data_IF_418587393089
#
_entry.id   IF_418587393089
#
_cell.length_a   1.000
_cell.length_b   1.000
_cell.length_c   1.000
_cell.angle_alpha   90.00
_cell.angle_beta   90.00
_cell.angle_gamma   90.00
#
_symmetry.space_group_name_H-M   'P 1'
#
loop_
_entity.id
_entity.type
_entity.pdbx_description
1 polymer ?
#
# COMPACT_ATOMS: atom_id res chain seq x y z
N UNK A 1 21.65 -1.01 24.40
CA UNK A 1 22.03 -0.24 23.06
C UNK A 1 20.62 0.00 22.51
N UNK A 2 20.66 1.34 22.61
CA UNK A 2 19.19 1.63 22.46
C UNK A 2 18.65 1.36 20.53
N UNK A 3 17.93 0.24 20.78
CA UNK A 3 16.98 0.30 19.22
C UNK A 3 16.28 1.03 18.40
N UNK A 4 17.12 2.27 17.82
CA UNK A 4 16.14 3.44 17.60
C UNK A 4 15.58 3.01 16.29
N UNK A 5 14.57 2.45 16.29
CA UNK A 5 13.57 2.10 15.12
C UNK A 5 12.61 3.39 15.12
N UNK A 6 12.69 4.02 14.42
CA UNK A 6 11.88 4.87 13.92
C UNK A 6 10.60 4.57 12.83
N UNK A 7 9.88 4.09 13.40
CA UNK A 7 9.18 2.86 12.68
C UNK A 7 7.53 3.43 12.89
N UNK A 8 7.38 4.54 12.29
CA UNK A 8 5.62 4.73 12.11
C UNK A 8 5.58 5.58 10.42
N UNK A 9 4.32 4.57 10.27
CA UNK A 9 4.16 4.76 8.64
C UNK A 9 3.66 6.62 8.59
N UNK A 10 3.98 7.17 7.28
CA UNK A 10 3.28 8.02 7.00
C UNK A 10 1.75 8.18 7.14
N UNK A 11 0.67 9.36 7.50
CA UNK A 11 -0.17 9.40 7.27
C UNK A 11 -0.97 8.78 5.70
N UNK A 12 -1.83 7.83 6.30
CA UNK A 12 -2.65 7.65 5.19
C UNK A 12 -3.76 8.02 4.98
N UNK A 13 -4.42 8.35 3.81
CA UNK A 13 -5.92 8.36 3.16
C UNK A 13 -6.33 8.06 2.23
N UNK A 14 -7.31 7.51 2.40
CA UNK A 14 -7.80 6.45 0.85
C UNK A 14 -9.41 6.97 0.53
N UNK A 15 -9.35 7.45 -0.63
CA UNK A 15 -10.69 7.23 -1.21
C UNK A 15 -11.09 6.58 -2.30
N UNK A 16 -12.20 6.15 -2.31
CA UNK A 16 -12.61 5.03 -3.07
C UNK A 16 -13.62 5.75 -4.63
N UNK A 17 -14.03 5.11 -5.78
CA UNK A 17 -14.75 5.58 -6.75
C UNK A 17 -14.45 6.78 -6.96
N UNK A 18 -13.47 7.54 -7.51
CA UNK A 18 -12.88 8.85 -7.53
C UNK A 18 -13.07 9.05 -9.60
N UNK A 19 -13.37 8.12 -9.90
CA UNK A 19 -12.95 8.25 -10.97
C UNK A 19 -14.67 7.57 -11.82
N UNK A 20 -14.96 8.17 -12.55
CA UNK A 20 -16.25 7.68 -13.25
C UNK A 20 -16.31 6.77 -14.15
N UNK A 21 -15.11 5.86 -14.83
CA UNK A 21 -15.16 5.20 -16.21
C UNK A 21 -15.12 3.59 -15.76
N UNK A 22 -13.84 3.77 -14.87
CA UNK A 22 -13.70 2.11 -14.16
C UNK A 22 -14.61 1.98 -13.50
N UNK A 23 -14.46 0.06 -13.58
CA UNK A 23 -15.45 -0.61 -12.69
C UNK A 23 -15.14 -0.78 -10.89
N UNK A 24 -14.25 -0.37 -10.69
CA UNK A 24 -14.02 0.20 -9.61
C UNK A 24 -12.39 1.00 -9.58
N UNK A 25 -12.24 2.17 -8.60
CA UNK A 25 -11.49 3.38 -8.46
C UNK A 25 -10.86 3.60 -6.83
N UNK A 26 -9.46 3.69 -6.77
CA UNK A 26 -8.77 4.20 -5.44
C UNK A 26 -8.01 5.42 -5.82
N UNK A 27 -7.96 6.59 -4.73
CA UNK A 27 -7.26 7.12 -4.77
C UNK A 27 -6.34 7.02 -3.42
N UNK A 28 -5.18 6.43 -3.14
CA UNK A 28 -4.63 6.43 -1.53
C UNK A 28 -3.14 7.77 -1.48
N UNK A 29 -3.80 8.05 -0.53
CA UNK A 29 -2.39 8.92 -0.40
C UNK A 29 -1.42 8.55 1.01
N UNK A 30 -0.42 8.65 0.75
CA UNK A 30 0.81 7.87 2.08
C UNK A 30 1.89 8.96 2.34
N UNK A 31 1.36 9.97 2.81
CA UNK A 31 2.01 11.03 3.44
C UNK A 31 1.66 11.73 2.48
N UNK A 32 2.98 12.56 1.18
CA UNK A 32 2.60 13.57 -0.02
C UNK A 32 2.63 12.67 -1.55
N UNK A 33 2.94 11.04 -1.23
CA UNK A 33 2.93 10.23 -2.54
C UNK A 33 1.32 10.13 -2.37
N UNK A 34 0.86 10.52 -3.93
CA UNK A 34 -0.15 10.12 -4.15
C UNK A 34 -0.91 9.37 -4.91
N UNK A 35 -1.45 7.99 -4.99
CA UNK A 35 -1.50 6.95 -6.17
C UNK A 35 -2.65 6.90 -6.24
N UNK A 36 -3.02 6.86 -7.65
CA UNK A 36 -4.59 6.70 -8.08
C UNK A 36 -4.41 5.31 -9.13
N UNK A 37 -5.44 4.07 -8.94
CA UNK A 37 -5.53 3.42 -8.97
C UNK A 37 -7.24 3.19 -9.90
N UNK A 38 -6.98 2.12 -10.88
CA UNK A 38 -8.40 1.80 -11.50
C UNK A 38 -8.84 0.50 -12.14
N UNK A 39 -9.70 -0.03 -11.83
CA UNK A 39 -9.95 -0.93 -12.29
C UNK A 39 -10.81 -1.81 -13.46
N UNK A 40 -10.71 -2.23 -14.61
CA UNK A 40 -11.82 -2.65 -15.82
C UNK A 40 -11.87 -3.61 -16.01
N UNK A 41 -12.88 -4.14 -15.13
CA UNK A 41 -13.75 -5.60 -14.82
C UNK A 41 -12.82 -6.69 -15.39
N UNK A 42 -13.24 -7.68 -15.32
CA UNK A 42 -13.02 -9.10 -15.57
C UNK A 42 -12.85 -8.69 -17.45
N UNK A 43 -12.51 -7.82 -17.83
CA UNK A 43 -12.17 -8.43 -19.65
C UNK A 43 -11.04 -8.47 -20.04
N UNK A 44 -10.49 -9.45 -21.00
CA UNK A 44 -9.50 -10.04 -21.58
C UNK A 44 -8.63 -8.62 -22.29
N UNK A 45 -7.77 -8.14 -21.48
CA UNK A 45 -6.65 -7.02 -21.68
C UNK A 45 -5.74 -7.71 -22.62
N UNK A 46 -5.38 -6.18 -23.84
CA UNK A 46 -4.42 -6.19 -24.28
C UNK A 46 -3.22 -5.64 -23.69
N UNK A 47 -1.74 -6.39 -23.59
CA UNK A 47 -0.95 -6.00 -22.87
C UNK A 47 -0.59 -4.38 -22.61
N UNK A 48 -0.47 -3.86 -22.50
CA UNK A 48 -0.55 -2.20 -22.31
C UNK A 48 0.81 -1.95 -21.62
N UNK A 49 2.29 -1.57 -22.30
CA UNK A 49 3.89 -1.45 -21.48
C UNK A 49 3.37 -0.77 -20.34
N UNK A 50 3.56 -1.31 -18.87
CA UNK A 50 4.17 -0.83 -18.20
C UNK A 50 5.51 -0.53 -18.34
N UNK A 51 5.66 0.43 -17.47
CA UNK A 51 7.50 0.63 -17.38
C UNK A 51 8.02 0.61 -15.44
N UNK A 52 7.85 -0.52 -14.99
CA UNK A 52 7.98 -0.70 -13.31
C UNK A 52 9.19 0.05 -13.29
N UNK A 53 10.29 -0.45 -13.91
CA UNK A 53 11.70 0.18 -13.75
C UNK A 53 12.11 1.55 -13.67
N UNK A 54 10.86 2.15 -13.92
CA UNK A 54 11.08 3.74 -13.66
C UNK A 54 9.81 4.26 -12.25
N UNK A 55 9.16 3.66 -11.75
CA UNK A 55 8.54 3.99 -10.69
C UNK A 55 10.00 3.60 -9.17
N UNK A 56 10.22 4.76 -8.64
CA UNK A 56 10.80 4.70 -7.12
C UNK A 56 9.75 3.82 -6.53
N UNK A 57 10.88 3.14 -5.76
CA UNK A 57 10.26 1.72 -5.05
C UNK A 57 9.38 2.20 -3.97
N UNK A 58 9.50 3.14 -3.43
CA UNK A 58 8.34 3.84 -2.44
C UNK A 58 6.86 4.03 -3.00
N UNK A 59 7.06 4.24 -4.44
CA UNK A 59 6.37 4.13 -5.27
C UNK A 59 5.22 2.85 -5.32
N UNK A 60 6.27 2.14 -5.85
CA UNK A 60 5.80 0.48 -5.91
C UNK A 60 4.77 -0.10 -4.42
N UNK A 61 5.28 -0.08 -3.74
CA UNK A 61 4.07 -0.01 -2.20
C UNK A 61 2.88 0.81 -2.23
N UNK A 62 3.23 1.66 -2.84
CA UNK A 62 1.54 2.49 -2.73
C UNK A 62 1.16 2.53 -3.50
N UNK A 63 1.19 1.38 -4.60
CA UNK A 63 0.89 1.31 -5.65
C UNK A 63 0.22 -0.07 -5.83
N UNK A 64 0.75 -0.45 -5.35
CA UNK A 64 0.10 -2.54 -4.65
C UNK A 64 -0.92 -2.13 -3.84
N UNK A 65 -0.97 -1.12 -3.22
CA UNK A 65 -1.62 -0.84 -1.80
C UNK A 65 -3.49 -0.09 -2.63
N UNK A 66 -2.88 0.69 -3.79
CA UNK A 66 -4.71 1.56 -4.09
C UNK A 66 -4.75 0.49 -5.24
N UNK A 67 -4.18 -0.46 -5.65
CA UNK A 67 -4.68 -1.53 -6.69
C UNK A 67 -5.05 -2.50 -6.16
N UNK A 68 -5.03 -2.63 -4.39
CA UNK A 68 -5.69 -3.76 -4.12
C UNK A 68 -7.16 -2.77 -3.61
N UNK A 69 -6.95 -1.34 -3.22
CA UNK A 69 -8.35 -1.22 -2.67
C UNK A 69 -9.38 -0.82 -3.80
N UNK A 70 -8.65 -0.24 -5.04
CA UNK A 70 -9.46 -0.32 -6.69
C UNK A 70 -10.07 -1.42 -6.62
N UNK A 71 -9.47 -2.92 -6.73
CA UNK A 71 -9.62 -4.06 -6.96
C UNK A 71 -11.16 -4.25 -5.67
N UNK A 72 -11.13 -4.13 -4.38
CA UNK A 72 -11.97 -4.09 -2.90
C UNK A 72 -13.24 -3.17 -4.12
N UNK A 73 -12.98 -2.18 -4.59
CA UNK A 73 -14.00 -1.35 -4.95
C UNK A 73 -14.77 -1.94 -6.09
N UNK A 74 -14.15 -2.32 -6.84
CA UNK A 74 -14.60 -3.14 -8.22
C UNK A 74 -15.10 -4.69 -7.76
N UNK A 75 -15.23 -4.63 -6.47
CA UNK A 75 -15.89 -6.31 -6.12
C UNK A 75 -15.57 -7.68 -6.72
N UNK A 76 -13.58 -7.21 -7.00
CA UNK A 76 -13.40 -8.42 -7.71
C UNK A 76 -12.89 -9.48 -6.54
N UNK A 77 -13.57 -10.55 -7.13
CA UNK A 77 -12.73 -11.84 -5.97
C UNK A 77 -11.27 -12.09 -5.90
N UNK A 78 -10.85 -11.73 -5.00
CA UNK A 78 -10.03 -11.99 -4.45
C UNK A 78 -9.29 -13.20 -3.40
N UNK A 79 -8.63 -13.85 -3.34
CA UNK A 79 -8.13 -15.21 -2.41
C UNK A 79 -7.62 -13.86 -0.94
N UNK A 80 -7.35 -13.09 -0.92
CA UNK A 80 -6.68 -12.07 0.06
C UNK A 80 -6.37 -10.46 -0.27
N UNK A 81 -6.43 -9.90 0.65
CA UNK A 81 -6.01 -8.57 0.33
C UNK A 81 -4.59 -8.55 0.47
N UNK A 82 -3.58 -7.94 -0.04
CA UNK A 82 -1.97 -7.48 -0.16
C UNK A 82 -1.73 -6.21 0.48
N UNK A 83 -1.46 -6.00 1.15
CA UNK A 83 -0.49 -4.79 2.14
C UNK A 83 1.34 -5.12 1.66
N UNK A 84 1.83 -3.64 1.18
CA UNK A 84 2.79 -3.47 0.55
C UNK A 84 3.35 -2.19 1.45
N UNK A 85 4.69 -3.09 2.12
CA UNK A 85 5.56 -1.54 2.99
C UNK A 85 6.51 -1.82 2.33
N UNK A 86 7.59 -0.37 2.38
CA UNK A 86 8.44 -0.01 1.93
C UNK A 86 9.72 -0.21 3.43
N UNK A 87 10.44 -0.39 3.42
CA UNK A 87 11.78 -0.22 4.34
C UNK A 87 12.98 0.05 4.00
N UNK A 88 13.60 1.16 4.06
CA UNK A 88 14.92 2.07 3.75
C UNK A 88 16.30 1.41 5.21
N UNK A 89 17.02 0.93 4.95
CA UNK A 89 18.74 0.52 5.72
C UNK A 89 19.76 1.81 5.40
N UNK A 90 19.76 2.44 5.65
CA UNK A 90 20.58 4.19 6.12
C UNK A 90 21.66 3.48 6.14
N UNK A 91 23.09 4.38 5.80
CA UNK A 91 23.96 3.70 6.19
C UNK A 91 24.36 4.27 7.63
N UNK A 92 24.37 4.33 8.62
CA UNK A 92 24.37 3.95 9.68
C UNK A 92 23.77 2.34 10.93
N UNK A 93 23.27 1.91 9.48
CA UNK A 93 22.48 0.23 10.21
C UNK A 93 20.98 0.82 10.87
N UNK A 94 20.94 1.77 10.32
CA UNK A 94 19.20 2.31 11.20
C UNK A 94 18.22 1.88 10.11
N UNK A 95 17.06 1.03 10.59
CA UNK A 95 15.99 0.93 9.62
C UNK A 95 14.63 1.57 9.92
N UNK A 96 14.47 2.59 8.54
CA UNK A 96 13.58 3.32 8.67
C UNK A 96 12.23 2.85 7.66
N UNK A 97 11.17 2.04 8.57
CA UNK A 97 9.86 2.12 7.58
C UNK A 97 9.08 3.68 7.20
N UNK A 98 9.04 3.33 5.74
CA UNK A 98 8.49 4.08 4.82
C UNK A 98 8.97 5.12 4.63
N UNK A 99 9.98 5.23 3.87
CA UNK A 99 11.21 6.28 3.65
C UNK A 99 10.55 7.22 2.33
N UNK A 100 10.76 8.33 2.75
CA UNK A 100 10.55 9.70 1.93
C UNK A 100 11.49 9.23 0.46
N UNK A 101 11.36 9.74 -0.63
CA UNK A 101 12.05 9.99 -2.05
C UNK A 101 13.47 10.52 -1.57
N UNK A 102 13.60 10.69 -0.84
CA UNK A 102 15.23 11.65 -0.34
C UNK A 102 16.12 10.88 0.34
N UNK A 103 15.35 10.10 1.55
CA UNK A 103 15.61 8.96 2.26
C UNK A 103 15.82 7.57 1.44
N UNK A 104 15.39 7.05 0.41
CA UNK A 104 15.60 6.21 -0.77
C UNK A 104 16.88 6.18 -1.48
N UNK A 105 16.98 7.63 -2.21
CA UNK A 105 17.90 7.85 -2.19
C UNK A 105 19.43 7.53 -1.64
N UNK A 106 19.50 8.27 -0.72
CA UNK A 106 20.47 8.29 0.51
C UNK A 106 20.71 6.54 1.37
N UNK A 107 19.68 6.05 1.44
CA UNK A 107 19.76 4.66 2.12
C UNK A 107 20.94 4.22 1.28
N UNK A 108 21.27 3.02 1.97
CA UNK A 108 22.44 2.01 1.47
C UNK A 108 21.61 0.45 0.92
N UNK A 109 20.59 0.34 1.48
CA UNK A 109 19.74 -0.10 1.10
C UNK A 109 18.01 -0.06 0.88
N UNK A 110 17.14 -0.37 -0.10
CA UNK A 110 15.65 -0.61 -0.14
C UNK A 110 14.67 -1.91 -0.13
N UNK A 111 13.80 -2.32 0.71
CA UNK A 111 13.28 -3.91 1.07
C UNK A 111 12.13 -2.97 0.82
N UNK A 112 11.07 -3.22 -0.35
CA UNK A 112 9.50 -3.42 -0.28
C UNK A 112 9.26 -4.91 0.00
N UNK A 113 8.34 -4.91 0.67
CA UNK A 113 7.65 -6.43 1.10
C UNK A 113 6.21 -6.29 0.60
N UNK A 114 6.07 -7.24 0.47
CA UNK A 114 4.09 -7.06 0.21
C UNK A 114 3.46 -8.86 1.41
N UNK A 115 2.66 -8.22 1.83
CA UNK A 115 1.80 -9.39 2.84
C UNK A 115 0.64 -9.89 2.48
N UNK A 116 0.21 -10.53 3.02
CA UNK A 116 -1.07 -11.04 2.28
C UNK A 116 -1.79 -10.94 3.87
N UNK A 117 -3.31 -10.52 3.67
CA UNK A 117 -3.79 -10.61 5.24
C UNK A 117 -4.22 -11.34 6.15
N UNK A 118 -4.38 -12.52 6.02
CA UNK A 118 -4.56 -13.97 6.30
C UNK A 118 -3.73 -14.84 7.04
N UNK A 119 -2.60 -14.68 6.62
CA UNK A 119 -1.68 -15.68 7.57
C UNK A 119 -0.36 -14.45 7.49
N UNK A 120 -0.64 -13.56 7.33
CA UNK A 120 0.68 -12.48 7.04
C UNK A 120 1.83 -12.91 6.36
N UNK A 121 1.73 -13.40 5.19
CA UNK A 121 2.86 -14.61 4.31
C UNK A 121 3.04 -13.52 3.49
N UNK A 122 4.74 -13.37 3.38
CA UNK A 122 4.96 -12.57 2.33
C UNK A 122 5.11 -12.95 0.95
N UNK A 123 4.14 -12.11 0.22
CA UNK A 123 3.84 -12.88 -1.18
C UNK A 123 4.99 -12.33 -2.42
N UNK A 124 5.58 -10.92 -2.06
CA UNK A 124 6.76 -10.99 -2.90
C UNK A 124 7.61 -9.75 -1.71
N UNK A 125 8.76 -9.87 -2.65
CA UNK A 125 9.65 -8.97 -2.27
C UNK A 125 10.77 -8.59 -3.29
N UNK A 126 10.83 -7.04 -3.10
CA UNK A 126 11.76 -6.43 -3.86
C UNK A 126 12.94 -5.32 -3.10
N UNK A 127 13.59 -6.30 -3.13
CA UNK A 127 15.04 -5.44 -2.75
C UNK A 127 16.17 -4.75 -3.58
N UNK A 128 16.72 -4.13 -3.56
CA UNK A 128 18.05 -3.12 -3.93
C UNK A 128 18.74 -2.68 -3.17
N UNK A 129 19.98 -2.46 -3.46
CA UNK A 129 21.04 -2.37 -2.42
C UNK A 129 21.55 -3.07 -1.57
N UNK A 130 22.42 -2.79 -0.57
CA UNK A 130 23.53 -3.61 0.08
C UNK A 130 22.93 -4.11 1.83
N UNK A 131 22.74 -5.24 2.06
CA UNK A 131 21.99 -5.32 3.42
C UNK A 131 23.01 -7.09 4.07
N UNK A 132 23.00 -6.86 5.39
CA UNK A 132 23.17 -8.48 6.19
C UNK A 132 21.66 -9.08 6.22
N UNK A 133 22.37 -10.01 6.46
CA UNK A 133 21.12 -10.91 6.47
C UNK A 133 20.17 -10.73 8.42
N UNK A 134 20.97 -10.25 8.89
CA UNK A 134 20.55 -9.95 10.44
C UNK A 134 19.51 -8.62 10.07
N UNK A 135 20.03 -7.75 9.07
CA UNK A 135 19.29 -6.79 8.63
C UNK A 135 18.07 -6.39 8.23
N UNK A 136 18.13 -7.59 7.26
CA UNK A 136 16.77 -8.36 6.21
C UNK A 136 15.59 -8.85 7.16
N UNK A 137 16.16 -9.71 8.14
CA UNK A 137 15.43 -10.24 9.20
C UNK A 137 14.91 -8.96 9.94
N UNK A 138 15.49 -8.23 10.23
CA UNK A 138 14.87 -6.93 10.87
C UNK A 138 13.96 -6.59 10.23
N UNK A 139 14.17 -6.12 8.95
CA UNK A 139 13.01 -5.39 8.58
C UNK A 139 12.12 -6.04 7.85
N UNK A 140 12.09 -7.66 7.76
CA UNK A 140 10.91 -8.29 7.13
C UNK A 140 10.04 -8.05 8.64
N UNK A 141 10.24 -8.50 9.89
CA UNK A 141 9.63 -8.37 11.25
C UNK A 141 9.50 -7.01 11.30
N UNK A 142 9.87 -6.02 11.33
CA UNK A 142 9.32 -4.63 10.89
C UNK A 142 7.95 -4.32 10.20
N UNK A 143 8.24 -4.32 8.59
CA UNK A 143 7.67 -4.48 7.76
C UNK A 143 6.04 -5.21 7.80
N UNK A 144 6.38 -6.39 8.18
CA UNK A 144 5.24 -7.02 9.08
C UNK A 144 4.38 -6.90 9.80
N UNK A 145 4.39 -5.73 10.70
CA UNK A 145 4.00 -4.71 11.62
C UNK A 145 3.43 -3.84 11.33
N UNK A 146 3.99 -3.00 10.49
CA UNK A 146 3.77 -2.28 9.95
C UNK A 146 2.54 -2.55 8.58
N UNK A 147 2.51 -3.96 8.20
CA UNK A 147 2.05 -4.38 7.16
C UNK A 147 -0.04 -4.49 7.65
N UNK A 148 0.29 -4.98 9.36
CA UNK A 148 -1.14 -4.92 9.85
C UNK A 148 -1.82 -3.40 9.93
N UNK A 149 -1.15 -2.46 10.60
CA UNK A 149 -1.28 -0.83 10.80
C UNK A 149 -1.82 -0.85 9.08
N UNK A 150 -1.46 -0.73 7.87
CA UNK A 150 -1.99 -1.12 6.70
C UNK A 150 -3.20 -1.53 6.59
N UNK A 151 -3.39 -2.85 7.32
CA UNK A 151 -4.73 -3.66 6.80
C UNK A 151 -6.01 -3.22 7.83
N UNK A 152 -5.72 -2.85 8.97
CA UNK A 152 -6.21 -1.91 10.33
C UNK A 152 -6.93 -1.00 8.99
N UNK A 153 -6.01 -0.25 8.65
CA UNK A 153 -6.78 0.99 7.86
C UNK A 153 -7.70 0.63 6.64
N UNK A 154 -7.49 -0.43 5.77
CA UNK A 154 -8.51 -0.79 4.46
C UNK A 154 -9.12 -1.59 5.01
N UNK A 155 -9.69 -2.11 6.13
CA UNK A 155 -10.82 -2.10 6.93
C UNK A 155 -11.48 -0.83 7.68
N UNK A 156 -10.96 0.16 8.20
CA UNK A 156 -11.59 1.41 8.45
C UNK A 156 -12.01 1.82 7.74
N UNK A 157 -10.85 2.13 6.31
CA UNK A 157 -11.45 2.72 5.07
C UNK A 157 -13.12 2.19 4.25
N UNK A 158 -13.05 1.11 4.37
CA UNK A 158 -13.70 0.54 3.80
C UNK A 158 -15.19 0.55 4.91
N UNK A 159 -15.42 0.50 6.03
CA UNK A 159 -16.61 0.36 6.95
C UNK A 159 -16.75 1.54 6.83
N UNK A 160 -15.61 2.82 7.03
CA UNK A 160 -16.29 4.40 6.41
C UNK A 160 -17.10 4.54 5.09
N UNK A 161 -16.90 3.73 3.96
CA UNK A 161 -17.77 4.35 2.49
C UNK A 161 -19.39 3.38 2.48
N UNK A 162 -18.80 2.20 3.57
CA UNK A 162 -20.45 1.39 3.64
C UNK A 162 -21.03 1.61 4.52
N UNK A 163 -20.61 2.65 5.61
CA UNK A 163 -21.22 3.11 6.66
C UNK A 163 -22.18 4.59 5.97
N UNK A 164 -21.49 5.14 5.17
CA UNK A 164 -21.91 6.45 4.47
C UNK A 164 -23.04 5.99 3.49
N UNK A 165 -22.85 4.95 2.60
CA UNK A 165 -24.10 4.51 1.82
C UNK A 165 -25.64 4.39 2.51
N UNK A 166 -25.33 4.05 4.00
CA UNK A 166 -26.75 3.38 4.46
C UNK A 166 -27.21 5.04 5.06
N UNK A 167 -26.42 6.19 5.29
CA UNK A 167 -27.06 7.49 5.94
C UNK A 167 -27.36 8.49 4.46
N UNK A 168 -27.23 7.94 2.83
CA UNK A 168 -27.27 8.81 2.12
C UNK A 168 -29.03 8.34 1.00
N UNK A 169 -29.41 6.93 1.70
CA UNK A 169 -31.00 7.00 1.04
C UNK A 169 -31.97 7.19 1.76
N UNK A 170 -31.68 7.86 3.27
CA UNK A 170 -32.68 8.67 3.84
C UNK A 170 -33.25 9.96 3.94
N UNK A 171 -33.67 10.48 2.62
CA UNK A 171 -33.93 11.85 2.65
C UNK A 171 -34.00 12.08 1.09
N UNK A 172 -35.23 11.70 0.90
CA UNK A 172 -36.14 11.71 -0.18
C UNK A 172 -37.62 12.04 -0.08
N UNK A 173 -38.31 12.32 0.75
CA UNK A 173 -39.57 12.14 1.29
C UNK A 173 -40.37 13.67 1.33
N UNK A 174 -40.32 14.49 0.50
CA UNK A 174 -41.63 15.56 0.56
C UNK A 174 -41.62 16.26 -0.76
N UNK A 175 -42.67 16.19 -1.00
CA UNK A 175 -43.40 16.84 -2.43
C UNK A 175 -44.78 16.44 -2.85
#
# INVERSE_FOLDING_TARGET
METTSTGRLRKLAAKFSNLSRPDGSAILAQGETVVQAGVYGPVEVKQMREHPEKATVELLACAINAACLAAIDAAVSMKCHIAAVTAAITNTGIIVLDPDGQQEQEARAVCTFSFESQESKLVSTHTSGQFSKEEFQRCLVLSKAAAGDIFAFYQDALQKRYCRSLEADGDSDDD
#
